data_IF_519213291361
#
_entry.id   IF_519213291361
#
_cell.length_a   1.000
_cell.length_b   1.000
_cell.length_c   1.000
_cell.angle_alpha   90.00
_cell.angle_beta   90.00
_cell.angle_gamma   90.00
#
_symmetry.space_group_name_H-M   'P 1'
#
loop_
_entity.id
_entity.type
_entity.pdbx_description
1 polymer ?
#
# COMPACT_ATOMS: atom_id res chain seq x y z
N UNK A 1 -0.02 -22.00 -21.29
CA UNK A 1 -0.26 -22.80 -19.53
C UNK A 1 -1.25 -22.67 -18.92
N UNK A 2 -1.60 -22.01 -18.45
CA UNK A 2 -2.10 -21.01 -17.70
C UNK A 2 -4.20 -21.23 -17.87
N UNK A 3 -4.66 -20.83 -19.50
CA UNK A 3 -5.74 -20.87 -20.18
C UNK A 3 -6.00 -22.14 -20.10
N UNK A 4 -5.57 -23.25 -20.59
CA UNK A 4 -5.77 -24.88 -20.57
C UNK A 4 -5.81 -25.22 -19.45
N UNK A 5 -5.03 -25.11 -18.60
CA UNK A 5 -5.37 -25.34 -17.19
C UNK A 5 -6.43 -25.38 -16.41
N UNK A 6 -7.00 -23.54 -16.72
CA UNK A 6 -8.25 -23.32 -16.01
C UNK A 6 -7.58 -22.30 -14.93
N UNK A 7 -6.49 -21.77 -15.05
CA UNK A 7 -6.27 -20.89 -14.14
C UNK A 7 -6.41 -19.41 -14.12
N UNK A 8 -6.50 -18.92 -15.68
CA UNK A 8 -7.06 -18.09 -16.18
C UNK A 8 -8.57 -18.42 -17.21
N UNK A 9 -9.54 -17.77 -17.27
CA UNK A 9 -10.56 -17.30 -17.72
C UNK A 9 -10.34 -16.85 -19.49
N UNK A 10 -9.49 -16.14 -19.57
CA UNK A 10 -9.25 -15.22 -20.83
C UNK A 10 -8.01 -16.19 -21.52
N UNK A 11 -8.78 -16.39 -22.86
CA UNK A 11 -7.96 -16.93 -24.12
C UNK A 11 -6.77 -16.41 -24.60
N UNK A 12 -5.45 -16.75 -24.69
CA UNK A 12 -4.30 -15.67 -24.97
C UNK A 12 -4.63 -15.68 -26.55
N UNK A 13 -5.11 -16.39 -27.06
CA UNK A 13 -5.26 -16.28 -28.48
C UNK A 13 -5.98 -15.24 -28.83
N UNK A 14 -7.05 -14.51 -28.20
CA UNK A 14 -7.37 -13.63 -28.74
C UNK A 14 -7.33 -12.04 -28.18
N UNK A 15 -6.07 -12.18 -27.58
CA UNK A 15 -5.48 -10.66 -26.84
C UNK A 15 -4.34 -10.92 -27.37
N UNK A 16 -3.83 -9.96 -27.61
CA UNK A 16 -2.12 -9.40 -27.40
C UNK A 16 -1.33 -9.69 -25.98
N UNK A 17 -1.63 -10.86 -25.39
CA UNK A 17 -0.74 -10.70 -23.96
C UNK A 17 0.41 -11.78 -24.02
N UNK A 18 1.51 -11.22 -23.58
CA UNK A 18 3.27 -11.40 -23.74
C UNK A 18 3.33 -12.60 -22.61
N UNK A 19 3.92 -13.48 -23.45
CA UNK A 19 3.60 -14.72 -22.54
C UNK A 19 5.43 -14.20 -21.66
N UNK A 20 6.21 -13.96 -22.24
CA UNK A 20 7.58 -13.84 -21.65
C UNK A 20 7.32 -12.90 -20.37
N UNK A 21 5.92 -12.20 -19.77
CA UNK A 21 6.21 -11.37 -18.90
C UNK A 21 5.75 -12.42 -18.10
N UNK A 22 4.99 -13.75 -17.53
CA UNK A 22 4.63 -14.68 -17.06
C UNK A 22 6.17 -15.45 -16.61
N UNK A 23 6.78 -15.93 -17.83
CA UNK A 23 7.73 -16.30 -17.99
C UNK A 23 8.62 -16.49 -18.83
N UNK A 24 9.86 -16.21 -18.75
CA UNK A 24 10.76 -15.69 -19.55
C UNK A 24 12.55 -16.52 -19.65
N UNK A 25 12.64 -17.43 -20.66
CA UNK A 25 14.35 -18.17 -20.23
C UNK A 25 15.39 -17.34 -19.76
N UNK A 26 15.03 -16.23 -20.16
CA UNK A 26 16.23 -15.22 -19.64
C UNK A 26 16.25 -14.92 -18.25
N UNK A 27 15.23 -15.34 -17.51
CA UNK A 27 14.50 -15.00 -16.10
C UNK A 27 14.73 -16.58 -15.37
N UNK A 28 15.33 -16.40 -13.96
CA UNK A 28 15.57 -17.59 -13.54
C UNK A 28 14.41 -17.70 -12.12
N UNK A 29 13.55 -16.73 -12.13
CA UNK A 29 12.68 -16.97 -10.72
C UNK A 29 11.38 -17.24 -11.09
N UNK A 30 10.74 -18.15 -10.23
CA UNK A 30 9.69 -18.89 -10.34
C UNK A 30 8.63 -17.72 -10.93
N UNK A 31 7.49 -18.47 -11.48
CA UNK A 31 6.50 -17.28 -11.46
C UNK A 31 5.76 -17.08 -10.80
N UNK A 32 5.10 -16.09 -10.26
CA UNK A 32 4.01 -15.53 -9.53
C UNK A 32 2.35 -15.89 -10.36
N UNK A 33 1.88 -15.95 -9.84
CA UNK A 33 0.42 -16.35 -10.17
C UNK A 33 -0.50 -16.02 -8.73
N UNK A 34 -1.36 -14.84 -8.71
CA UNK A 34 -2.26 -14.35 -8.10
C UNK A 34 -3.52 -15.12 -8.66
N UNK A 35 -4.55 -15.54 -7.80
CA UNK A 35 -5.99 -15.83 -8.23
C UNK A 35 -6.61 -15.46 -7.35
N UNK A 36 -7.52 -14.13 -7.80
CA UNK A 36 -9.08 -13.70 -7.51
C UNK A 36 -9.67 -14.71 -6.99
N UNK A 37 -10.94 -14.94 -6.28
CA UNK A 37 -11.87 -15.67 -5.22
C UNK A 37 -13.16 -14.35 -4.97
N UNK A 38 -14.29 -15.14 -5.15
CA UNK A 38 -14.94 -14.18 -4.23
C UNK A 38 -14.92 -14.31 -2.94
N UNK A 39 -14.90 -12.52 -2.67
CA UNK A 39 -14.34 -11.89 -1.41
C UNK A 39 -15.06 -12.95 -0.02
N UNK A 40 -16.55 -13.30 0.01
CA UNK A 40 -16.99 -14.12 0.75
C UNK A 40 -16.67 -15.93 0.73
N UNK A 41 -15.89 -16.19 -0.02
CA UNK A 41 -15.52 -17.64 -0.36
C UNK A 41 -14.21 -17.95 0.14
N UNK A 42 -13.41 -16.86 0.04
CA UNK A 42 -12.04 -16.59 0.09
C UNK A 42 -11.64 -17.59 1.71
N UNK A 43 -12.19 -17.80 2.24
CA UNK A 43 -11.91 -18.24 3.40
C UNK A 43 -12.24 -19.99 3.13
N UNK A 44 -12.86 -20.33 2.29
CA UNK A 44 -13.55 -21.51 2.39
C UNK A 44 -11.52 -22.55 1.66
N UNK A 45 -11.35 -21.66 0.81
CA UNK A 45 -9.66 -21.81 -0.31
C UNK A 45 -8.94 -21.60 0.94
N UNK A 46 -8.20 -20.78 1.81
CA UNK A 46 -7.75 -20.67 2.71
C UNK A 46 -7.66 -22.10 3.17
N UNK A 47 -9.08 -22.50 4.09
CA UNK A 47 -8.97 -23.80 4.69
C UNK A 47 -9.01 -25.00 4.16
N UNK A 48 -8.80 -25.18 2.13
CA UNK A 48 -8.87 -25.98 1.72
C UNK A 48 -7.29 -26.34 1.69
N UNK A 49 -6.91 -25.19 1.82
CA UNK A 49 -5.22 -25.04 1.78
C UNK A 49 -4.68 -25.35 2.86
N UNK A 50 -5.18 -25.01 3.48
CA UNK A 50 -4.58 -25.76 5.40
C UNK A 50 -4.90 -27.32 5.54
N UNK A 51 -5.91 -27.67 5.03
CA UNK A 51 -6.45 -29.32 5.14
C UNK A 51 -5.79 -30.03 3.88
N UNK A 52 -5.03 -29.55 2.88
CA UNK A 52 -4.30 -29.96 1.73
C UNK A 52 -3.32 -29.98 2.37
N UNK A 53 -2.18 -29.26 3.12
CA UNK A 53 -0.87 -28.89 2.62
C UNK A 53 -0.85 -29.06 4.26
N UNK A 54 -1.40 -28.98 5.32
CA UNK A 54 -1.16 -28.78 7.00
C UNK A 54 -0.61 -27.23 7.30
N UNK A 55 -0.93 -27.02 8.80
CA UNK A 55 -0.42 -25.82 8.80
C UNK A 55 0.73 -25.89 9.51
N UNK A 56 1.53 -26.91 9.52
CA UNK A 56 3.26 -26.85 9.86
C UNK A 56 3.94 -26.37 8.51
N UNK A 57 2.82 -26.28 7.03
CA UNK A 57 3.56 -26.28 6.01
C UNK A 57 2.92 -24.99 5.03
N UNK A 58 2.02 -24.66 5.33
CA UNK A 58 1.16 -23.65 4.90
C UNK A 58 0.99 -22.47 6.31
N UNK A 59 0.92 -20.73 5.85
CA UNK A 59 0.51 -19.97 6.75
C UNK A 59 0.31 -18.65 5.78
N UNK A 60 -0.64 -17.52 6.77
CA UNK A 60 -0.74 -16.51 5.93
C UNK A 60 0.60 -15.36 5.70
N UNK A 61 0.55 -14.88 4.83
CA UNK A 61 1.89 -13.95 5.08
C UNK A 61 1.28 -12.61 5.81
N UNK A 62 2.15 -12.33 6.71
CA UNK A 62 1.87 -11.20 7.14
C UNK A 62 2.31 -9.58 6.82
N UNK A 63 1.61 -8.97 7.29
CA UNK A 63 2.05 -7.40 6.53
C UNK A 63 2.83 -6.81 7.87
N UNK A 64 3.84 -6.08 7.25
CA UNK A 64 4.10 -4.90 8.48
C UNK A 64 3.85 -3.16 8.23
N UNK A 65 2.62 -3.00 9.09
CA UNK A 65 1.84 -1.73 8.89
C UNK A 65 3.12 -0.85 9.71
N UNK A 66 3.59 0.09 8.50
CA UNK A 66 4.19 1.25 8.62
C UNK A 66 3.58 2.57 8.78
N UNK A 67 3.59 3.75 9.51
CA UNK A 67 4.01 5.29 9.18
C UNK A 67 4.06 5.63 7.64
N UNK A 68 3.21 6.39 7.30
CA UNK A 68 3.14 6.64 5.67
C UNK A 68 3.33 8.40 5.64
N UNK A 69 3.83 9.07 5.01
CA UNK A 69 3.47 10.63 5.22
C UNK A 69 2.38 10.95 5.76
N UNK A 70 1.14 10.45 4.74
CA UNK A 70 -0.10 10.60 5.57
C UNK A 70 -0.38 10.41 7.00
N UNK A 71 -0.44 9.35 7.54
CA UNK A 71 -1.21 8.63 8.50
C UNK A 71 -0.13 9.40 9.82
N UNK A 72 1.61 9.42 9.16
CA UNK A 72 2.29 10.16 10.12
C UNK A 72 1.56 11.94 10.10
N UNK A 73 1.58 12.54 9.25
CA UNK A 73 1.33 14.19 9.81
C UNK A 73 -0.11 14.18 10.97
N UNK A 74 -0.96 13.31 10.32
CA UNK A 74 -2.02 13.37 11.06
C UNK A 74 -1.83 12.81 13.07
N UNK A 75 -1.08 11.80 13.19
CA UNK A 75 -1.22 11.27 14.13
C UNK A 75 0.06 12.74 15.23
N UNK A 76 1.31 13.25 14.36
CA UNK A 76 1.69 13.71 15.10
C UNK A 76 1.17 15.58 15.05
N UNK A 77 0.32 15.66 14.21
CA UNK A 77 -0.23 16.84 14.04
C UNK A 77 -1.31 17.01 15.41
N UNK A 78 -2.09 15.97 15.64
CA UNK A 78 -3.08 15.78 16.60
C UNK A 78 -1.90 15.55 17.92
N UNK A 79 -1.33 15.37 18.40
CA UNK A 79 -0.03 15.06 19.09
C UNK A 79 0.11 16.26 19.67
N UNK A 80 0.62 17.27 18.60
CA UNK A 80 0.86 18.86 18.66
C UNK A 80 -0.25 19.78 18.66
N UNK A 81 -1.55 19.24 18.81
CA UNK A 81 -3.02 20.27 19.42
C UNK A 81 -3.33 21.21 17.85
N UNK A 82 -3.33 20.66 16.74
CA UNK A 82 -3.72 20.98 15.64
C UNK A 82 -4.86 21.06 15.72
N UNK A 83 -5.63 21.41 15.18
CA UNK A 83 -7.23 21.05 14.84
C UNK A 83 -7.55 19.77 13.68
N UNK A 84 -8.55 19.18 14.02
CA UNK A 84 -8.90 17.67 13.15
C UNK A 84 -8.68 18.79 11.59
N UNK A 85 -9.63 20.09 11.53
CA UNK A 85 -9.51 20.85 9.84
C UNK A 85 -8.26 21.05 9.72
N UNK A 86 -7.29 21.62 10.01
CA UNK A 86 -5.84 21.49 10.41
C UNK A 86 -4.74 20.22 9.66
N UNK A 87 -5.61 19.00 10.88
CA UNK A 87 -4.49 17.53 10.11
C UNK A 87 -5.46 17.56 9.03
N UNK A 88 -6.92 17.67 8.43
CA UNK A 88 -7.26 17.25 7.19
C UNK A 88 -6.43 17.79 5.91
N UNK A 89 -6.55 19.28 6.01
CA UNK A 89 -6.07 20.00 5.42
C UNK A 89 -4.20 19.59 4.82
N UNK A 90 -3.75 18.92 6.62
CA UNK A 90 -1.79 19.10 5.99
C UNK A 90 -2.50 17.77 5.34
N UNK A 91 -2.32 16.61 6.27
CA UNK A 91 -2.83 15.38 5.08
C UNK A 91 -3.06 15.35 4.17
N UNK A 92 -3.81 15.71 3.28
CA UNK A 92 -4.62 16.03 2.15
C UNK A 92 -4.25 16.34 1.38
N UNK A 93 -2.68 17.28 1.88
CA UNK A 93 -1.70 17.80 0.40
C UNK A 93 -0.56 16.28 0.36
N UNK A 94 -0.54 15.30 1.05
CA UNK A 94 0.42 14.11 0.66
C UNK A 94 -0.78 13.36 -0.21
N UNK A 95 0.17 13.05 -1.80
CA UNK A 95 -0.49 12.72 -2.92
C UNK A 95 -0.23 10.89 -2.42
N UNK A 96 -1.00 10.31 -3.24
CA UNK A 96 -0.96 8.63 -3.24
C UNK A 96 0.26 8.39 -3.36
N UNK A 97 1.27 7.99 -2.51
CA UNK A 97 2.58 7.51 -3.02
C UNK A 97 3.71 7.32 -1.60
N UNK A 98 5.05 6.93 -1.58
CA UNK A 98 5.99 7.21 -0.64
C UNK A 98 6.81 7.80 -0.70
N UNK A 99 6.08 9.46 -0.90
CA UNK A 99 6.58 10.60 -0.64
C UNK A 99 7.04 10.82 0.85
N UNK A 100 8.23 11.52 0.89
CA UNK A 100 7.98 11.80 2.38
C UNK A 100 7.39 12.79 2.76
N UNK A 101 7.16 13.40 3.92
CA UNK A 101 6.85 14.70 4.88
C UNK A 101 6.94 15.71 4.22
N UNK A 102 6.61 16.15 2.67
CA UNK A 102 7.70 17.59 2.50
C UNK A 102 6.43 18.23 1.82
N UNK A 103 5.97 19.03 2.65
CA UNK A 103 4.56 20.28 2.13
C UNK A 103 5.39 21.46 1.74
N UNK A 104 5.40 21.81 0.55
CA UNK A 104 5.64 23.42 0.34
C UNK A 104 4.98 24.21 1.20
N UNK A 105 6.02 25.24 1.84
CA UNK A 105 5.77 26.77 2.50
C UNK A 105 4.50 27.33 2.06
N UNK A 106 4.26 27.32 0.47
CA UNK A 106 2.85 27.80 0.09
C UNK A 106 1.90 27.25 0.56
N UNK A 107 1.57 26.16 0.50
CA UNK A 107 0.63 25.04 0.86
C UNK A 107 0.12 25.26 2.04
N UNK A 108 1.19 25.56 3.10
CA UNK A 108 1.13 25.78 4.59
C UNK A 108 0.53 26.97 4.37
N UNK A 109 1.17 28.03 4.07
CA UNK A 109 0.33 29.38 3.94
C UNK A 109 -1.31 29.46 4.37
N UNK A 110 -1.81 28.57 2.76
CA UNK A 110 -3.03 28.78 2.52
C UNK A 110 -3.79 27.84 3.81
N UNK A 111 -3.29 27.31 4.41
CA UNK A 111 -3.75 26.58 5.10
C UNK A 111 -4.28 27.29 6.47
N UNK A 112 -3.53 28.89 6.27
CA UNK A 112 -3.64 29.85 7.31
C UNK A 112 -3.00 29.34 8.25
N UNK A 113 -1.69 28.33 8.68
CA UNK A 113 -0.66 27.75 9.14
C UNK A 113 0.31 29.20 8.63
N UNK A 114 1.33 29.10 9.53
CA UNK A 114 2.74 29.58 9.50
C UNK A 114 3.72 28.98 9.32
N UNK A 115 4.29 28.70 8.10
CA UNK A 115 5.49 27.75 7.77
C UNK A 115 6.63 27.63 9.31
N UNK A 116 6.60 28.87 9.42
CA UNK A 116 7.74 29.59 10.51
C UNK A 116 7.25 28.96 12.16
N UNK A 117 6.35 28.78 12.43
CA UNK A 117 5.99 28.41 13.73
C UNK A 117 6.60 27.20 14.33
N UNK A 118 7.35 27.57 15.26
CA UNK A 118 8.00 26.34 15.62
C UNK A 118 7.61 25.35 16.18
N UNK A 119 6.20 25.19 16.11
CA UNK A 119 4.99 24.38 16.40
C UNK A 119 4.72 23.64 15.23
N UNK A 120 5.08 24.19 13.82
CA UNK A 120 4.19 23.58 12.46
C UNK A 120 5.86 22.80 12.15
N UNK A 121 7.01 22.89 12.77
CA UNK A 121 8.29 22.77 12.11
C UNK A 121 8.46 21.40 13.03
N UNK A 122 8.17 21.51 13.63
CA UNK A 122 8.48 20.29 14.74
C UNK A 122 7.60 19.37 14.53
N UNK A 123 5.99 19.29 13.98
CA UNK A 123 5.28 18.65 13.13
C UNK A 123 5.73 18.23 12.06
N UNK A 124 6.55 18.59 11.31
CA UNK A 124 7.15 18.35 10.02
C UNK A 124 8.05 17.68 10.22
N UNK A 125 9.33 17.63 11.30
CA UNK A 125 10.20 17.49 12.09
C UNK A 125 9.73 15.95 12.51
N UNK A 126 8.99 15.75 13.66
CA UNK A 126 8.81 14.62 14.09
C UNK A 126 8.07 13.62 13.25
N UNK A 127 6.97 14.08 12.21
CA UNK A 127 6.57 13.66 11.04
C UNK A 127 7.12 12.27 9.84
N UNK A 128 8.52 13.08 9.80
CA UNK A 128 9.94 13.03 8.78
C UNK A 128 10.30 11.78 9.84
N UNK A 129 10.43 11.74 11.15
CA UNK A 129 11.18 10.53 11.89
C UNK A 129 10.18 9.22 12.14
N UNK A 130 9.33 9.57 11.50
CA UNK A 130 8.58 8.22 11.75
C UNK A 130 8.08 7.32 10.75
N UNK A 131 7.95 8.19 9.83
CA UNK A 131 7.67 7.66 8.41
C UNK A 131 8.21 6.27 8.02
#
# INVERSE_FOLDING_TARGET
MCFVLGITAVDPARSSLLFERFMSPERSDPPDIDVDFEHERREEVIQEIYRRYGRDRAAMVSEVISYRGKSALRDVGKAFGLSMDQVDRLSGTMTHGWEGVDVPAARVREMGLDPKDARIEQVFKIARQIQ
#
